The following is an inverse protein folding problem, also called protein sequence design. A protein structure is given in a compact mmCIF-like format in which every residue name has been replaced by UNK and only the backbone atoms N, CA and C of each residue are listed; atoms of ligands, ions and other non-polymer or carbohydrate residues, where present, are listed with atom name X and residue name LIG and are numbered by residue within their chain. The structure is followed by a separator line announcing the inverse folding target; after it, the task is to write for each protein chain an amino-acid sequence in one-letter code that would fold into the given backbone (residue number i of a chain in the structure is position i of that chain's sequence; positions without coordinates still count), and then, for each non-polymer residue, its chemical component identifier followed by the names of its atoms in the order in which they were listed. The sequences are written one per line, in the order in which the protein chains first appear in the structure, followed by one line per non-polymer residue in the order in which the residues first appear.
data_IF_147725125264
#
_entry.id   IF_147725125264
#
_cell.length_a   1.000
_cell.length_b   1.000
_cell.length_c   1.000
_cell.angle_alpha   90.00
_cell.angle_beta   90.00
_cell.angle_gamma   90.00
#
_symmetry.space_group_name_H-M   'P 1'
#
loop_
_entity.id
_entity.type
_entity.pdbx_description
1 polymer ?
#
# COMPACT_ATOMS: atom_id res chain seq x y z
N UNK A 1 -14.58 -17.84 12.05
CA UNK A 1 -14.80 -16.95 11.52
C UNK A 1 -13.24 -15.96 11.76
N UNK A 2 -12.47 -15.69 10.86
CA UNK A 2 -11.19 -15.27 11.45
C UNK A 2 -11.23 -13.88 11.52
N UNK A 3 -10.72 -12.93 12.25
CA UNK A 3 -11.39 -11.37 12.65
C UNK A 3 -9.52 -11.27 12.58
N UNK A 4 -9.08 -10.42 11.57
CA UNK A 4 -7.65 -9.79 11.64
C UNK A 4 -7.96 -8.14 11.97
N UNK A 5 -7.63 -7.46 13.38
CA UNK A 5 -7.62 -6.35 13.00
C UNK A 5 -6.17 -5.15 12.93
N UNK A 6 -6.21 -4.36 12.03
CA UNK A 6 -5.28 -3.74 11.34
C UNK A 6 -4.85 -3.17 11.93
N UNK A 7 -3.49 -3.31 12.72
CA UNK A 7 -2.84 -2.26 13.55
C UNK A 7 -1.59 -1.16 12.98
N UNK A 8 -1.89 -1.25 11.39
CA UNK A 8 -0.88 -0.17 10.88
C UNK A 8 -1.59 1.22 11.66
N UNK A 9 -0.07 1.88 11.72
CA UNK A 9 -0.45 3.59 12.70
C UNK A 9 -0.96 4.53 11.64
N UNK A 10 -0.62 4.32 10.59
CA UNK A 10 -1.81 5.01 8.97
C UNK A 10 -3.24 5.02 8.80
N UNK A 11 -3.57 3.44 9.37
CA UNK A 11 -4.90 3.00 9.87
C UNK A 11 -5.51 3.72 10.85
N UNK A 12 -4.99 3.63 11.73
CA UNK A 12 -5.33 4.48 13.02
C UNK A 12 -5.36 5.81 13.14
N UNK A 13 -4.40 6.82 12.48
CA UNK A 13 -4.20 7.93 12.04
C UNK A 13 -6.04 8.41 11.21
N UNK A 14 -6.07 7.57 10.26
CA UNK A 14 -6.90 8.25 9.13
C UNK A 14 -8.61 7.61 9.78
N UNK A 15 -8.46 6.78 10.44
CA UNK A 15 -9.71 6.24 11.25
C UNK A 15 -10.11 7.38 12.16
N UNK A 16 -9.41 8.16 12.71
CA UNK A 16 -9.42 9.35 13.74
C UNK A 16 -9.94 9.67 12.91
N UNK A 17 -9.25 10.77 11.81
CA UNK A 17 -9.89 12.14 11.14
C UNK A 17 -11.19 11.62 10.78
N UNK A 18 -11.50 10.31 10.16
CA UNK A 18 -13.01 10.23 9.75
C UNK A 18 -13.75 10.52 10.63
N UNK A 19 -13.54 10.13 11.97
CA UNK A 19 -14.29 10.49 13.22
C UNK A 19 -14.43 11.73 13.51
N UNK A 20 -14.16 13.22 12.77
CA UNK A 20 -14.22 14.55 13.46
C UNK A 20 -15.75 14.72 12.78
N UNK A 21 -16.33 15.25 13.76
CA UNK A 21 -18.12 15.70 13.27
C UNK A 21 -17.82 16.68 12.22
N UNK A 22 -17.37 17.04 12.37
CA UNK A 22 -17.22 18.72 10.92
C UNK A 22 -16.05 18.30 9.67
N UNK A 23 -16.32 17.07 9.49
CA UNK A 23 -15.39 16.25 8.13
C UNK A 23 -15.97 16.80 6.83
N UNK A 24 -15.47 17.24 6.04
CA UNK A 24 -16.54 17.42 4.67
C UNK A 24 -16.65 16.42 4.11
N UNK A 25 -17.72 16.28 2.92
CA UNK A 25 -17.82 14.81 1.97
C UNK A 25 -16.98 14.22 1.41
N UNK A 26 -15.96 15.16 0.32
CA UNK A 26 -14.92 15.11 0.07
C UNK A 26 -13.90 14.56 1.04
N UNK A 27 -13.46 15.11 1.51
CA UNK A 27 -12.46 14.75 2.64
C UNK A 27 -12.56 13.22 3.86
N UNK A 28 -13.87 13.07 3.97
CA UNK A 28 -14.04 11.31 3.97
C UNK A 28 -14.05 10.49 2.96
N UNK A 29 -14.62 10.65 1.68
CA UNK A 29 -14.15 10.04 0.86
C UNK A 29 -12.84 9.08 -0.02
N UNK A 30 -12.19 10.94 0.51
CA UNK A 30 -10.62 10.33 0.11
C UNK A 30 -10.35 9.33 1.54
N UNK A 31 -10.27 9.60 2.18
CA UNK A 31 -9.92 9.08 3.79
C UNK A 31 -10.51 7.73 3.53
N UNK A 32 -11.16 7.35 3.12
CA UNK A 32 -12.34 6.07 3.03
C UNK A 32 -11.53 5.14 1.83
N UNK A 33 -11.50 5.76 0.80
CA UNK A 33 -10.38 5.25 -0.39
C UNK A 33 -8.70 5.08 0.26
N UNK A 34 -8.46 5.75 1.14
CA UNK A 34 -6.95 6.04 1.60
C UNK A 34 -6.91 4.41 2.53
N UNK A 35 -7.92 4.27 3.43
CA UNK A 35 -8.09 3.11 4.46
C UNK A 35 -8.42 2.10 4.05
N UNK A 36 -9.33 2.35 2.70
CA UNK A 36 -9.61 0.59 1.90
C UNK A 36 -8.23 0.43 1.32
N UNK A 37 -7.70 1.28 0.84
CA UNK A 37 -6.29 0.22 0.19
C UNK A 37 -5.57 -0.17 1.11
N UNK A 38 -4.84 0.34 2.29
CA UNK A 38 -4.57 0.13 3.43
C UNK A 38 -4.99 -1.34 4.02
N UNK A 39 -6.29 -1.63 3.48
CA UNK A 39 -7.15 -2.62 3.92
C UNK A 39 -7.01 -3.81 2.83
N UNK A 40 -7.11 -3.80 2.27
CA UNK A 40 -6.67 -4.00 0.50
C UNK A 40 -5.39 -5.20 0.44
N UNK A 41 -4.34 -4.70 1.34
CA UNK A 41 -3.01 -4.88 1.42
C UNK A 41 -3.04 -6.06 2.32
N UNK A 42 -3.38 -5.67 3.32
CA UNK A 42 -3.11 -6.91 4.13
C UNK A 42 -4.18 -7.63 4.21
N UNK A 43 -5.44 -7.69 3.45
CA UNK A 43 -6.57 -8.87 3.05
C UNK A 43 -6.01 -9.42 1.23
N UNK A 44 -4.81 -9.03 0.65
CA UNK A 44 -3.89 -9.83 0.11
C UNK A 44 -3.09 -10.33 -0.02
N UNK A 45 -2.31 -10.29 1.25
CA UNK A 45 -1.04 -10.83 1.65
C UNK A 45 -0.63 -12.24 1.91
N UNK A 46 -2.27 -13.14 1.23
CA UNK A 46 -1.93 -14.44 1.18
C UNK A 46 -2.05 -14.99 -0.63
N UNK A 47 -2.13 -13.89 -1.07
CA UNK A 47 -2.36 -14.34 -3.07
C UNK A 47 -1.25 -15.41 -3.41
N UNK A 48 -1.19 -16.44 -3.73
CA UNK A 48 -0.70 -17.25 -4.63
C UNK A 48 0.82 -16.28 -5.51
N UNK A 49 1.48 -16.38 -5.76
CA UNK A 49 2.33 -16.14 -7.03
C UNK A 49 2.93 -17.14 -7.66
N UNK A 50 3.05 -16.43 -9.21
CA UNK A 50 3.83 -17.79 -9.87
C UNK A 50 4.81 -16.89 -10.36
N UNK A 51 5.63 -17.83 -10.47
CA UNK A 51 7.39 -16.63 -11.54
C UNK A 51 6.51 -16.55 -12.99
N UNK A 52 7.08 -15.51 -13.56
CA UNK A 52 7.05 -14.86 -14.69
C UNK A 52 8.45 -14.55 -15.02
N UNK A 53 8.87 -15.01 -15.88
CA UNK A 53 9.81 -14.62 -16.37
C UNK A 53 9.97 -13.28 -17.81
N UNK A 54 10.43 -12.20 -16.89
CA UNK A 54 10.58 -10.56 -17.83
C UNK A 54 12.02 -10.44 -17.95
N UNK A 55 11.90 -9.54 -19.33
CA UNK A 55 13.42 -9.05 -19.91
C UNK A 55 13.41 -7.75 -19.39
N UNK A 56 14.14 -7.65 -18.01
CA UNK A 56 14.48 -6.10 -17.69
C UNK A 56 15.70 -5.68 -18.44
N UNK A 57 14.85 -4.47 -18.99
CA UNK A 57 15.42 -3.15 -19.59
C UNK A 57 16.61 -3.02 -18.51
N UNK A 58 17.55 -3.14 -19.40
CA UNK A 58 19.33 -2.72 -18.47
C UNK A 58 19.64 -1.25 -19.00
N UNK A 59 19.70 -0.53 -18.50
CA UNK A 59 20.05 0.65 -18.47
C UNK A 59 21.56 0.96 -19.33
N UNK A 60 21.69 1.30 -20.58
CA UNK A 60 22.50 1.85 -21.16
C UNK A 60 23.71 2.28 -20.28
N UNK A 61 25.24 1.38 -20.74
CA UNK A 61 26.31 1.88 -20.14
C UNK A 61 26.58 2.90 -19.12
N UNK A 62 26.29 2.89 -17.88
CA UNK A 62 27.12 3.55 -17.16
C UNK A 62 28.73 2.38 -16.97
N UNK A 63 29.25 2.71 -17.75
CA UNK A 63 30.43 1.64 -17.40
C UNK A 63 31.24 1.98 -15.81
N UNK A 64 30.70 1.31 -15.08
CA UNK A 64 31.61 1.00 -13.75
C UNK A 64 32.70 0.85 -14.00
N UNK A 65 34.00 2.00 -13.85
CA UNK A 65 35.13 1.79 -13.41
C UNK A 65 35.43 1.21 -12.70
N UNK A 66 36.48 -0.23 -13.16
CA UNK A 66 37.25 -0.68 -12.38
C UNK A 66 37.23 -1.48 -11.04
N UNK A 67 36.97 -3.09 -11.19
CA UNK A 67 37.11 -3.35 -9.68
C UNK A 67 38.12 -4.38 -10.20
N UNK A 68 39.65 -3.71 -10.11
CA UNK A 68 40.57 -4.40 -9.67
C UNK A 68 40.73 -5.14 -8.04
#
# INVERSE_FOLDING_TARGET
MKIVEVKHPLVKHKLGLMREQDISTKRFRELASEVGSLLTYEATADLETEKSNYRRLERPGRNRPDQR
#
